data_IF_038425962966
#
_entry.id   IF_038425962966
#
_cell.length_a   1.000
_cell.length_b   1.000
_cell.length_c   1.000
_cell.angle_alpha   90.00
_cell.angle_beta   90.00
_cell.angle_gamma   90.00
#
_symmetry.space_group_name_H-M   'P 1'
#
loop_
_entity.id
_entity.type
_entity.pdbx_description
1 polymer ?
#
# COMPACT_ATOMS: atom_id res chain seq x y z
N UNK A 1 0.76 4.26 16.37
CA UNK A 1 1.63 3.41 16.14
C UNK A 1 3.08 4.11 16.47
N UNK A 2 3.54 5.15 17.20
CA UNK A 2 4.46 5.04 17.65
C UNK A 2 4.75 4.46 18.87
N UNK A 3 3.24 4.05 20.01
CA UNK A 3 3.75 2.90 20.92
C UNK A 3 4.04 1.76 20.47
N UNK A 4 3.66 1.43 19.09
CA UNK A 4 4.08 0.11 18.80
C UNK A 4 5.32 0.21 18.25
N UNK A 5 6.02 0.95 17.59
CA UNK A 5 7.18 1.06 17.11
C UNK A 5 8.22 0.71 18.67
N UNK A 6 7.87 1.65 19.71
CA UNK A 6 8.38 2.13 20.70
C UNK A 6 8.51 0.59 21.53
N UNK A 7 7.55 -0.60 21.08
CA UNK A 7 7.68 -1.69 21.36
C UNK A 7 8.03 -2.91 20.80
N UNK A 8 8.44 -2.11 19.75
CA UNK A 8 8.83 -3.15 18.95
C UNK A 8 9.98 -2.49 18.30
N UNK A 9 11.56 -2.27 18.96
CA UNK A 9 12.47 -1.12 18.54
C UNK A 9 13.19 -2.32 16.97
N UNK A 10 13.33 -3.38 17.17
CA UNK A 10 13.78 -4.13 15.88
C UNK A 10 13.50 -4.19 14.59
N UNK A 11 11.55 -4.24 14.79
CA UNK A 11 11.60 -4.16 13.64
C UNK A 11 11.26 -2.76 12.64
N UNK A 12 11.69 -2.51 11.31
CA UNK A 12 11.64 -1.45 10.50
C UNK A 12 10.34 -0.88 10.15
N UNK A 13 9.85 0.01 10.32
CA UNK A 13 8.39 0.91 10.80
C UNK A 13 8.63 1.79 9.82
N UNK A 14 7.75 2.69 8.36
CA UNK A 14 7.46 3.42 8.25
C UNK A 14 6.18 4.03 8.13
N UNK A 15 5.39 4.94 8.49
CA UNK A 15 4.61 5.86 8.88
C UNK A 15 4.03 6.48 7.42
N UNK A 16 3.07 6.09 6.76
CA UNK A 16 3.18 6.48 5.19
C UNK A 16 1.72 7.00 5.08
N UNK A 17 1.82 8.28 4.81
CA UNK A 17 0.54 8.56 3.60
C UNK A 17 0.07 7.81 2.33
N UNK A 18 -0.86 7.26 2.80
CA UNK A 18 -1.68 6.38 1.23
C UNK A 18 -1.95 7.67 0.74
N UNK A 19 -2.00 7.75 -1.06
CA UNK A 19 -3.19 8.40 -1.72
C UNK A 19 -3.55 9.62 -1.22
N UNK A 20 -2.38 10.48 -1.07
CA UNK A 20 -2.81 12.12 -0.33
C UNK A 20 -3.20 12.82 -1.49
N UNK A 21 -4.42 13.91 -1.51
CA UNK A 21 -5.00 14.53 -2.65
C UNK A 21 -4.20 15.66 -2.92
N UNK A 22 -3.90 15.93 -2.05
CA UNK A 22 -3.72 17.22 -1.98
C UNK A 22 -2.21 18.05 -0.91
N UNK A 23 -1.06 18.81 -1.78
CA UNK A 23 -0.53 19.45 -0.67
C UNK A 23 -0.31 19.67 0.72
N UNK A 24 -1.70 20.16 0.63
CA UNK A 24 -2.08 20.52 2.68
C UNK A 24 -2.57 18.95 3.32
N UNK A 25 -3.21 18.27 2.80
CA UNK A 25 -3.17 17.19 3.55
C UNK A 25 -1.72 16.30 4.00
N UNK A 26 -0.73 16.14 2.49
CA UNK A 26 0.76 15.81 2.82
C UNK A 26 1.57 16.75 3.64
N UNK A 27 1.12 17.99 3.71
CA UNK A 27 1.55 19.31 5.06
C UNK A 27 1.50 18.47 6.13
N UNK A 28 -0.35 18.50 6.16
CA UNK A 28 -1.12 17.78 7.49
C UNK A 28 -0.63 16.49 8.44
N UNK A 29 0.06 15.38 7.53
CA UNK A 29 0.78 14.21 7.42
C UNK A 29 2.09 14.46 8.18
N UNK A 30 3.12 15.23 7.79
CA UNK A 30 4.26 15.44 7.84
C UNK A 30 4.46 16.39 9.19
N UNK A 31 3.56 17.50 9.21
CA UNK A 31 3.27 17.86 10.82
C UNK A 31 2.92 17.17 11.80
N UNK A 32 2.28 15.84 11.91
CA UNK A 32 1.69 14.75 12.71
C UNK A 32 2.58 13.95 13.08
N UNK A 33 4.11 13.27 11.94
CA UNK A 33 4.63 12.63 12.29
C UNK A 33 4.97 11.39 11.02
N UNK A 34 4.73 11.75 9.97
CA UNK A 34 4.57 10.91 9.07
C UNK A 34 5.77 10.97 7.90
N UNK A 35 6.66 9.72 8.34
CA UNK A 35 8.15 9.62 7.98
C UNK A 35 7.62 9.51 6.14
N UNK A 36 6.80 9.21 5.22
CA UNK A 36 6.71 8.45 4.05
C UNK A 36 5.38 9.62 3.49
N UNK A 37 5.43 10.34 2.83
CA UNK A 37 3.80 10.57 2.00
C UNK A 37 4.30 9.91 0.70
N UNK A 38 2.31 9.88 0.42
CA UNK A 38 2.40 9.74 -1.70
C UNK A 38 1.53 10.96 -1.65
N UNK A 39 1.86 11.60 -2.91
CA UNK A 39 0.41 12.20 -3.32
C UNK A 39 0.38 11.69 -5.01
N UNK A 40 -1.22 11.65 -5.12
CA UNK A 40 -1.90 10.54 -5.64
C UNK A 40 -2.64 12.27 -6.90
N UNK A 41 -1.68 12.19 -8.21
CA UNK A 41 -2.10 13.06 -8.71
C UNK A 41 -2.35 12.72 -10.41
N UNK A 42 -2.11 11.29 -10.41
CA UNK A 42 -2.88 10.70 -11.79
C UNK A 42 -3.63 10.99 -12.65
N UNK A 43 -4.53 11.16 -11.67
CA UNK A 43 -6.17 11.49 -12.61
C UNK A 43 -6.10 12.79 -13.50
N UNK A 44 -4.69 13.62 -13.15
CA UNK A 44 -4.54 14.98 -14.06
C UNK A 44 -3.85 14.71 -15.35
N UNK A 45 -3.66 15.64 -16.45
CA UNK A 45 -2.26 15.70 -17.22
C UNK A 45 -1.26 15.43 -16.64
N UNK A 46 0.05 14.77 -17.87
CA UNK A 46 1.11 14.55 -17.27
C UNK A 46 1.85 15.15 -16.65
N UNK A 47 2.10 16.42 -17.44
CA UNK A 47 2.15 17.80 -17.03
C UNK A 47 1.97 18.43 -15.53
N UNK A 48 0.66 18.35 -15.27
CA UNK A 48 0.12 18.89 -13.97
C UNK A 48 0.17 17.85 -12.89
N UNK A 49 0.14 16.61 -13.26
CA UNK A 49 0.94 15.63 -12.35
C UNK A 49 2.32 15.64 -12.08
N UNK A 50 3.18 16.48 -12.82
CA UNK A 50 4.81 16.14 -12.44
C UNK A 50 4.98 17.56 -11.49
N UNK A 51 4.07 18.92 -11.94
CA UNK A 51 4.13 20.27 -11.58
C UNK A 51 3.78 19.67 -10.05
N UNK A 52 2.42 19.21 -9.67
CA UNK A 52 2.09 19.07 -8.34
C UNK A 52 2.77 18.20 -7.50
N UNK A 53 3.25 16.93 -8.32
CA UNK A 53 4.23 16.01 -7.70
C UNK A 53 5.61 16.80 -7.31
N UNK A 54 5.98 17.49 -7.91
CA UNK A 54 7.42 18.24 -7.50
C UNK A 54 7.62 19.62 -6.37
N UNK A 55 6.28 19.97 -6.38
CA UNK A 55 6.03 20.62 -5.33
C UNK A 55 5.66 20.18 -4.02
N UNK A 56 5.35 18.80 -4.48
CA UNK A 56 4.96 17.58 -3.04
C UNK A 56 6.89 17.50 -2.57
N UNK A 57 7.54 17.35 -3.36
CA UNK A 57 8.51 16.45 -3.11
C UNK A 57 9.57 17.78 -2.57
N UNK A 58 9.37 18.81 -2.97
CA UNK A 58 10.47 20.12 -2.42
C UNK A 58 10.14 19.96 -0.98
N UNK A 59 9.07 20.42 -0.96
CA UNK A 59 8.23 20.40 0.70
C UNK A 59 8.62 20.03 1.55
N UNK A 60 8.34 17.77 1.35
CA UNK A 60 8.74 16.60 1.74
C UNK A 60 10.26 16.80 1.93
N UNK A 61 11.49 16.80 1.06
CA UNK A 61 12.67 16.48 1.05
C UNK A 61 13.23 17.27 1.81
N UNK A 62 12.87 18.65 2.03
CA UNK A 62 13.32 19.38 3.26
C UNK A 62 13.22 19.62 4.63
N UNK A 63 12.13 17.93 4.88
CA UNK A 63 12.07 17.76 6.12
C UNK A 63 12.48 16.79 6.18
N UNK A 64 13.51 15.83 5.52
CA UNK A 64 13.76 14.67 5.41
C UNK A 64 12.65 13.43 4.92
N UNK A 65 11.44 13.56 4.63
CA UNK A 65 10.51 12.86 4.47
C UNK A 65 10.68 12.42 3.21
N UNK A 66 10.60 11.06 2.64
CA UNK A 66 10.58 10.48 1.37
C UNK A 66 8.66 10.72 0.53
N UNK A 67 9.02 10.76 -0.68
CA UNK A 67 7.71 10.95 -1.63
C UNK A 67 7.56 9.91 -2.39
N UNK A 68 6.30 9.08 -2.23
CA UNK A 68 6.01 8.31 -3.26
C UNK A 68 5.04 9.36 -4.57
N UNK A 69 4.81 8.62 -5.64
CA UNK A 69 4.08 9.16 -6.56
C UNK A 69 3.24 8.25 -7.26
N UNK A 70 2.11 8.89 -8.69
CA UNK A 70 1.56 7.68 -9.19
C UNK A 70 1.75 7.91 -10.31
N UNK A 71 1.98 6.77 -11.76
CA UNK A 71 1.62 7.41 -12.89
C UNK A 71 0.97 6.60 -13.52
N UNK A 72 -0.09 6.72 -14.41
CA UNK A 72 -1.00 5.88 -15.02
C UNK A 72 -2.17 5.94 -14.61
N UNK A 73 -3.29 5.08 -14.62
CA UNK A 73 -4.68 5.04 -13.87
C UNK A 73 -4.91 4.03 -13.40
N UNK A 74 -5.29 3.02 -12.17
CA UNK A 74 -5.76 1.79 -11.96
C UNK A 74 -7.12 1.87 -11.77
N UNK A 75 -7.38 0.92 -11.97
CA UNK A 75 -9.31 0.69 -12.35
C UNK A 75 -9.94 0.27 -10.92
N UNK A 76 -11.09 0.45 -10.91
CA UNK A 76 -11.97 -0.11 -9.48
C UNK A 76 -12.43 0.98 -9.00
N UNK A 77 -12.65 1.22 -7.37
CA UNK A 77 -13.16 2.31 -6.61
C UNK A 77 -12.43 2.07 -5.40
N UNK A 78 -11.62 3.01 -5.11
CA UNK A 78 -11.02 3.53 -3.68
C UNK A 78 -11.63 4.79 -3.16
N UNK A 79 -12.29 4.71 -2.22
CA UNK A 79 -12.97 6.11 -1.78
C UNK A 79 -13.72 6.35 -2.55
N UNK A 80 -13.43 7.68 -3.35
CA UNK A 80 -14.53 8.26 -4.05
C UNK A 80 -14.00 8.46 -5.25
N UNK A 81 -12.75 7.57 -5.82
CA UNK A 81 -11.85 7.50 -6.93
C UNK A 81 -12.40 6.56 -8.13
N UNK A 82 -13.17 6.58 -9.41
CA UNK A 82 -13.38 5.87 -10.45
C UNK A 82 -12.55 6.02 -11.50
N UNK A 83 -11.69 5.24 -11.71
CA UNK A 83 -10.62 5.35 -13.10
C UNK A 83 -10.68 4.54 -13.96
N UNK A 84 -10.39 4.29 -15.45
CA UNK A 84 -10.27 3.76 -16.37
C UNK A 84 -8.94 3.15 -16.44
N UNK A 85 -8.56 1.84 -16.23
CA UNK A 85 -7.40 1.69 -16.45
C UNK A 85 -6.37 2.29 -17.70
N UNK A 86 -5.38 3.06 -17.02
CA UNK A 86 -4.41 3.07 -18.53
C UNK A 86 -2.96 3.29 -17.77
N UNK A 87 -2.51 2.27 -18.33
CA UNK A 87 -1.02 1.30 -17.93
C UNK A 87 0.28 2.61 -18.18
N UNK A 88 1.09 2.70 -17.60
CA UNK A 88 1.87 3.47 -17.45
C UNK A 88 2.83 2.71 -18.52
N UNK A 89 3.29 4.32 -19.13
CA UNK A 89 4.61 4.49 -20.25
C UNK A 89 5.76 4.59 -19.91
N UNK A 90 6.34 3.52 -20.00
CA UNK A 90 8.02 3.64 -19.94
C UNK A 90 8.49 4.61 -19.95
N UNK A 91 8.73 5.32 -20.85
CA UNK A 91 9.11 7.32 -21.81
C UNK A 91 8.95 8.06 -20.70
N UNK A 92 7.00 7.76 -20.10
CA UNK A 92 6.87 9.07 -19.57
C UNK A 92 7.23 8.67 -18.17
N UNK A 93 7.76 7.55 -17.69
CA UNK A 93 7.58 6.96 -16.27
C UNK A 93 9.59 7.90 -15.86
N UNK A 94 10.03 7.40 -16.93
CA UNK A 94 11.79 8.16 -16.93
C UNK A 94 11.30 9.68 -17.16
N UNK A 95 10.65 10.36 -17.67
CA UNK A 95 10.67 11.73 -18.00
C UNK A 95 9.68 12.25 -16.58
N UNK A 96 9.10 11.78 -15.94
CA UNK A 96 8.45 11.76 -14.73
C UNK A 96 9.61 11.61 -13.31
N UNK A 97 10.44 10.80 -13.45
CA UNK A 97 10.99 10.57 -12.37
C UNK A 97 12.43 11.59 -12.25
N UNK A 98 12.50 11.88 -13.66
CA UNK A 98 14.13 13.20 -13.84
C UNK A 98 13.31 14.39 -13.38
N UNK A 99 11.81 14.69 -13.56
CA UNK A 99 11.23 16.15 -13.78
C UNK A 99 11.16 16.34 -12.18
N UNK A 100 10.66 15.24 -10.98
CA UNK A 100 9.75 15.60 -10.15
C UNK A 100 11.26 15.15 -9.43
N UNK A 101 11.97 14.27 -8.87
CA UNK A 101 12.50 13.29 -8.21
C UNK A 101 12.24 12.29 -7.14
N UNK A 102 10.92 12.11 -7.35
CA UNK A 102 10.21 10.88 -6.30
C UNK A 102 11.03 10.46 -6.02
N UNK A 103 10.76 9.65 -4.94
CA UNK A 103 11.57 8.73 -4.42
C UNK A 103 11.48 7.19 -4.55
N UNK A 104 10.26 6.65 -5.13
CA UNK A 104 9.17 5.53 -5.45
C UNK A 104 8.06 6.06 -6.48
N UNK A 105 8.15 5.08 -7.35
CA UNK A 105 6.75 5.30 -8.19
C UNK A 105 5.74 3.70 -8.17
N UNK A 106 4.72 4.62 -8.26
CA UNK A 106 3.26 3.68 -8.16
C UNK A 106 3.28 3.58 -9.98
N UNK A 107 3.32 2.28 -10.01
CA UNK A 107 2.81 2.29 -11.69
C UNK A 107 1.61 1.23 -12.18
N UNK A 108 0.33 1.51 -12.61
CA UNK A 108 -0.30 1.03 -13.30
C UNK A 108 -0.10 -0.16 -14.53
N UNK A 109 -0.32 -1.33 -13.35
CA UNK A 109 -0.16 -2.82 -14.41
C UNK A 109 -1.19 -3.55 -14.49
N UNK A 110 -2.49 -2.97 -14.67
CA UNK A 110 -3.46 -3.51 -14.80
C UNK A 110 -4.16 -3.81 -13.57
N UNK A 111 -3.94 -3.69 -12.23
CA UNK A 111 -4.56 -3.96 -11.37
C UNK A 111 -5.35 -3.11 -11.41
N UNK A 112 -6.65 -3.29 -10.01
CA UNK A 112 -7.74 -2.04 -9.38
C UNK A 112 -8.05 -2.58 -8.09
N UNK A 113 -8.19 -1.35 -7.55
CA UNK A 113 -8.63 -0.80 -5.93
C UNK A 113 -9.76 -1.76 -5.78
N UNK A 114 -10.15 -2.17 -4.37
CA UNK A 114 -10.93 -2.58 -3.93
C UNK A 114 -11.10 -4.29 -4.05
N UNK A 115 -12.18 -4.61 -3.13
CA UNK A 115 -12.46 -6.16 -3.29
C UNK A 115 -12.84 -6.79 -4.36
N UNK A 116 -14.13 -5.84 -4.90
CA UNK A 116 -15.16 -6.51 -6.26
C UNK A 116 -13.75 -5.74 -7.25
N UNK A 117 -12.65 -6.12 -7.81
CA UNK A 117 -11.94 -6.05 -8.76
C UNK A 117 -11.87 -6.10 -10.03
N UNK A 118 -12.28 -7.60 -9.82
CA UNK A 118 -12.61 -8.16 -11.32
C UNK A 118 -13.56 -9.74 -11.30
N UNK A 119 -13.96 -9.65 -12.87
CA UNK A 119 -15.03 -10.97 -12.48
C UNK A 119 -14.22 -11.89 -13.35
N UNK A 120 -13.16 -12.16 -13.66
CA UNK A 120 -12.13 -13.24 -13.85
C UNK A 120 -11.37 -12.83 -13.34
N UNK A 121 -9.88 -13.67 -13.09
CA UNK A 121 -7.99 -13.49 -13.04
C UNK A 121 -7.65 -12.39 -13.80
N UNK A 122 -6.90 -11.25 -13.50
CA UNK A 122 -6.43 -10.19 -14.26
C UNK A 122 -5.05 -10.63 -14.75
N UNK A 123 -5.37 -10.24 -15.82
CA UNK A 123 -3.71 -10.34 -16.97
C UNK A 123 -3.14 -8.77 -16.55
N UNK A 124 -2.02 -9.26 -15.65
CA UNK A 124 -1.49 -8.56 -15.27
C UNK A 124 -0.02 -8.14 -16.64
N UNK A 125 0.11 -6.57 -17.08
CA UNK A 125 1.50 -6.21 -17.15
C UNK A 125 2.89 -6.58 -17.40
N UNK A 126 3.05 -7.90 -16.76
CA UNK A 126 4.45 -7.85 -15.54
C UNK A 126 5.68 -7.86 -16.61
N UNK A 127 5.60 -7.94 -17.95
CA UNK A 127 6.35 -7.28 -18.90
C UNK A 127 7.12 -6.11 -18.25
N UNK A 128 5.70 -5.02 -18.58
CA UNK A 128 6.21 -3.76 -18.23
C UNK A 128 6.28 -3.13 -16.88
N UNK A 129 6.45 -4.27 -15.73
CA UNK A 129 7.41 -3.91 -14.84
C UNK A 129 9.00 -3.90 -15.31
N UNK A 130 9.70 -4.93 -15.59
CA UNK A 130 10.92 -4.74 -16.08
C UNK A 130 11.57 -3.58 -17.00
N UNK A 131 10.51 -3.37 -17.94
CA UNK A 131 10.92 -2.30 -18.68
C UNK A 131 11.01 -1.05 -18.25
N UNK A 132 10.14 -0.76 -16.89
CA UNK A 132 10.12 0.57 -16.43
C UNK A 132 11.62 0.24 -15.22
N UNK A 133 11.70 -0.46 -14.25
CA UNK A 133 12.13 -1.09 -13.74
C UNK A 133 13.76 -0.54 -14.27
N UNK A 134 13.88 -1.27 -15.28
CA UNK A 134 15.94 -1.00 -15.94
C UNK A 134 15.42 0.48 -15.91
N UNK A 135 14.62 1.29 -16.27
CA UNK A 135 14.73 2.25 -16.63
C UNK A 135 15.45 3.63 -15.79
N UNK A 136 14.51 3.39 -14.83
CA UNK A 136 13.81 4.33 -13.57
C UNK A 136 14.93 4.84 -12.85
N UNK A 137 15.66 3.54 -11.90
CA UNK A 137 16.76 3.46 -10.99
C UNK A 137 16.00 3.47 -9.53
N UNK A 138 14.63 4.20 -9.31
CA UNK A 138 14.44 3.83 -8.30
C UNK A 138 12.99 2.66 -7.95
N UNK A 139 12.56 2.93 -6.51
CA UNK A 139 12.27 0.94 -6.53
C UNK A 139 10.46 2.04 -7.23
N UNK A 140 9.90 0.72 -7.59
CA UNK A 140 8.76 0.60 -7.86
C UNK A 140 7.38 0.14 -6.95
N UNK A 141 6.34 0.86 -7.05
CA UNK A 141 5.18 0.57 -6.04
C UNK A 141 4.25 -0.14 -7.00
N UNK A 142 3.26 -0.92 -6.12
CA UNK A 142 2.00 -2.03 -7.03
C UNK A 142 1.25 -1.71 -6.01
N UNK A 143 -0.03 -0.80 -6.60
CA UNK A 143 -1.37 -0.61 -6.11
C UNK A 143 -2.55 -1.71 -6.05
N UNK A 144 -3.51 -1.69 -5.67
CA UNK A 144 -4.77 -2.48 -5.94
C UNK A 144 -4.27 -4.05 -6.24
N UNK A 145 -3.45 -4.33 -4.47
CA UNK A 145 -2.69 -5.42 -5.03
C UNK A 145 -3.28 -6.78 -4.16
N UNK A 146 -4.16 -6.84 -3.16
CA UNK A 146 -4.66 -7.26 -2.46
C UNK A 146 -5.68 -8.81 -3.54
N UNK A 147 -5.66 -9.99 -2.72
CA UNK A 147 -5.34 -11.26 -3.60
C UNK A 147 -7.14 -11.49 -3.08
N UNK A 148 -7.62 -11.02 -2.41
CA UNK A 148 -9.24 -11.75 -2.20
C UNK A 148 -9.25 -12.70 -2.26
N UNK A 149 -8.94 -13.21 -0.84
CA UNK A 149 -8.60 -14.80 -0.48
C UNK A 149 -9.81 -15.66 -0.45
N UNK A 150 -10.63 -16.25 -0.94
CA UNK A 150 -11.43 -16.68 -1.57
C UNK A 150 -12.04 -17.81 -0.19
N UNK A 151 -11.10 -18.37 0.65
CA UNK A 151 -11.66 -18.75 2.10
C UNK A 151 -12.03 -17.76 3.07
N UNK A 152 -11.91 -16.34 2.79
CA UNK A 152 -12.28 -15.16 3.29
C UNK A 152 -13.10 -14.92 2.89
N UNK A 153 -14.19 -14.61 1.57
CA UNK A 153 -14.89 -14.67 0.75
C UNK A 153 -16.15 -16.06 1.92
N UNK A 154 -15.76 -17.04 1.34
CA UNK A 154 -16.57 -18.10 2.33
C UNK A 154 -16.98 -17.63 3.33
N UNK A 155 -15.65 -17.68 4.66
CA UNK A 155 -16.11 -17.44 5.88
C UNK A 155 -17.31 -16.04 6.30
N UNK A 156 -16.87 -15.26 5.38
CA UNK A 156 -17.87 -13.97 5.76
C UNK A 156 -19.07 -14.46 4.86
N UNK A 157 -19.46 -14.85 3.86
CA UNK A 157 -20.90 -15.10 3.62
C UNK A 157 -21.59 -16.50 4.52
N UNK A 158 -20.63 -17.40 5.24
CA UNK A 158 -20.61 -18.17 5.81
C UNK A 158 -21.66 -17.89 7.26
N UNK A 159 -21.16 -16.96 7.66
CA UNK A 159 -21.25 -16.00 9.04
C UNK A 159 -22.30 -14.64 8.82
N UNK A 160 -23.19 -14.94 7.61
CA UNK A 160 -24.08 -13.94 7.81
C UNK A 160 -23.69 -12.85 6.53
N UNK A 161 -22.33 -12.30 5.88
CA UNK A 161 -22.00 -11.42 5.00
C UNK A 161 -23.06 -12.05 3.35
N UNK A 162 -22.79 -11.01 2.71
CA UNK A 162 -23.24 -10.70 1.19
C UNK A 162 -22.30 -10.56 0.47
N UNK A 163 -20.57 -11.11 0.35
CA UNK A 163 -20.11 -10.71 -0.46
C UNK A 163 -20.08 -11.51 -1.90
N UNK A 164 -20.60 -11.05 -3.07
CA UNK A 164 -20.45 -11.19 -4.27
C UNK A 164 -19.28 -11.93 -4.20
N UNK A 165 -19.04 -12.74 -5.88
CA UNK A 165 -17.65 -13.63 -6.45
C UNK A 165 -17.47 -12.41 -6.83
N UNK A 166 -15.71 -12.15 -6.15
CA UNK A 166 -14.83 -11.22 -5.96
C UNK A 166 -13.47 -12.02 -6.29
N UNK A 167 -12.46 -11.63 -7.43
CA UNK A 167 -11.09 -11.72 -7.10
C UNK A 167 -10.20 -10.78 -7.60
N UNK A 168 -9.48 -11.16 -6.22
CA UNK A 168 -8.42 -10.10 -6.40
C UNK A 168 -6.89 -10.61 -7.68
N UNK A 169 -5.94 -10.24 -6.81
CA UNK A 169 -4.64 -10.21 -7.81
C UNK A 169 -3.88 -11.57 -7.27
N UNK A 170 -4.17 -12.23 -8.01
CA UNK A 170 -3.17 -14.38 -7.53
C UNK A 170 -1.94 -13.69 -6.74
N UNK A 171 -1.66 -14.47 -5.79
CA UNK A 171 -0.52 -14.17 -4.99
C UNK A 171 1.12 -14.99 -6.23
N UNK A 172 0.83 -15.70 -6.70
CA UNK A 172 2.47 -15.77 -7.63
C UNK A 172 2.26 -14.86 -8.59
N UNK A 173 1.40 -13.92 -9.30
CA UNK A 173 1.39 -12.76 -10.06
C UNK A 173 2.11 -11.65 -9.34
N UNK A 174 1.69 -11.71 -8.42
CA UNK A 174 2.37 -10.48 -7.34
C UNK A 174 3.85 -10.65 -7.10
N UNK A 175 4.24 -12.10 -6.62
CA UNK A 175 5.75 -12.75 -6.94
C UNK A 175 6.48 -12.78 -8.27
N UNK A 176 5.93 -12.81 -9.28
CA UNK A 176 6.07 -12.38 -10.48
C UNK A 176 6.94 -11.18 -10.35
N UNK A 177 5.62 -10.44 -10.39
CA UNK A 177 6.20 -8.78 -10.68
C UNK A 177 7.01 -8.16 -9.43
N UNK A 178 7.29 -8.55 -7.84
CA UNK A 178 8.56 -8.22 -7.18
C UNK A 178 9.70 -9.07 -8.03
N UNK A 179 10.25 -9.80 -8.78
CA UNK A 179 11.12 -10.84 -9.55
C UNK A 179 11.59 -9.23 -10.43
N UNK A 180 10.37 -9.09 -11.24
CA UNK A 180 10.59 -8.02 -12.10
C UNK A 180 10.80 -6.70 -11.62
N UNK A 181 10.67 -6.07 -10.35
CA UNK A 181 11.20 -4.91 -9.94
C UNK A 181 10.17 -4.36 -8.95
N UNK A 182 9.73 -4.82 -8.71
CA UNK A 182 8.40 -3.72 -7.63
C UNK A 182 9.04 -4.34 -6.55
N UNK A 183 8.89 -3.16 -5.36
CA UNK A 183 10.12 -3.08 -4.11
C UNK A 183 8.77 -3.44 -3.23
N UNK A 184 7.74 -2.82 -3.37
CA UNK A 184 6.39 -2.09 -2.11
C UNK A 184 5.17 -2.79 -2.83
N UNK A 185 4.49 -3.09 -2.23
CA UNK A 185 3.01 -3.94 -2.42
C UNK A 185 2.12 -3.38 -1.36
N UNK A 186 0.88 -2.51 -1.96
CA UNK A 186 -0.24 -2.10 -1.04
C UNK A 186 -1.12 -3.62 -0.49
N UNK A 187 -1.39 -3.55 0.37
CA UNK A 187 -2.67 -4.96 0.34
C UNK A 187 -3.73 -4.35 2.03
N UNK A 188 -4.48 -4.01 1.22
CA UNK A 188 -5.72 -3.37 2.61
C UNK A 188 -6.95 -4.55 2.04
N UNK A 189 -7.96 -4.54 0.92
CA UNK A 189 -8.88 -5.22 0.94
C UNK A 189 -8.62 -6.86 1.93
N UNK A 190 -7.38 -6.96 2.04
CA UNK A 190 -7.57 -8.86 2.62
C UNK A 190 -7.44 -9.09 4.17
N UNK A 191 -6.45 -7.42 4.37
CA UNK A 191 -6.96 -7.28 6.01
C UNK A 191 -8.45 -7.30 6.84
N UNK A 192 -9.08 -6.28 5.68
CA UNK A 192 -9.84 -5.53 6.13
C UNK A 192 -11.25 -7.19 5.99
N UNK A 193 -10.93 -7.84 5.15
CA UNK A 193 -11.90 -8.94 4.81
C UNK A 193 -11.57 -10.22 6.33
N UNK A 194 -10.38 -10.29 6.45
CA UNK A 194 -10.00 -11.20 7.72
C UNK A 194 -10.46 -10.75 8.95
N UNK A 195 -10.40 -9.57 9.47
CA UNK A 195 -11.02 -8.53 10.49
C UNK A 195 -12.60 -9.20 10.49
N UNK A 196 -13.20 -8.49 9.06
CA UNK A 196 -14.77 -8.74 8.95
C UNK A 196 -15.26 -10.37 9.31
N UNK A 197 -14.56 -11.47 8.65
CA UNK A 197 -14.70 -12.77 8.74
C UNK A 197 -14.30 -12.77 10.07
N UNK A 198 -13.46 -12.97 10.86
CA UNK A 198 -13.70 -13.31 12.43
C UNK A 198 -14.51 -12.63 13.02
N UNK A 199 -15.23 -11.37 12.93
CA UNK A 199 -15.94 -10.60 14.20
C UNK A 199 -16.96 -11.70 13.49
N UNK A 200 -17.82 -11.66 12.25
CA UNK A 200 -18.84 -12.01 12.38
C UNK A 200 -19.13 -13.31 12.61
N UNK A 201 -17.50 -14.05 12.55
CA UNK A 201 -18.16 -15.32 12.99
C UNK A 201 -18.77 -15.41 15.11
N UNK A 202 -17.38 -14.33 15.74
CA UNK A 202 -17.93 -14.43 17.15
C UNK A 202 -19.25 -13.98 17.55
N UNK A 203 -20.14 -13.16 16.68
CA UNK A 203 -21.30 -12.82 16.85
C UNK A 203 -22.17 -13.00 16.07
N UNK A 204 -22.30 -14.98 15.75
CA UNK A 204 -22.60 -15.53 15.17
C UNK A 204 -22.71 -16.81 15.93
N UNK A 205 -21.43 -17.64 16.42
CA UNK A 205 -21.24 -18.25 17.31
C UNK A 205 -21.30 -17.98 18.61
N UNK A 206 -21.34 -16.49 19.25
CA UNK A 206 -21.60 -16.01 20.31
C UNK A 206 -22.94 -14.58 20.18
N UNK A 207 -23.88 -14.95 19.90
CA UNK A 207 -24.49 -13.82 19.58
C UNK A 207 -24.77 -12.93 21.16
N UNK A 208 -24.60 -12.75 22.17
CA UNK A 208 -24.61 -12.44 23.61
C UNK A 208 -23.60 -11.41 23.83
N UNK A 209 -22.32 -11.53 22.63
CA UNK A 209 -21.26 -10.85 23.29
C UNK A 209 -21.06 -9.63 22.66
N UNK A 210 -20.53 -8.58 23.70
CA UNK A 210 -20.54 -7.39 23.36
C UNK A 210 -19.32 -6.42 23.51
N UNK A 211 -18.81 -7.07 24.49
CA UNK A 211 -17.40 -6.49 24.58
C UNK A 211 -16.32 -6.62 23.45
N UNK A 212 -16.02 -5.36 22.70
CA UNK A 212 -14.67 -5.25 22.29
C UNK A 212 -13.59 -5.92 22.18
N UNK A 213 -13.59 -6.33 23.02
CA UNK A 213 -11.99 -6.96 23.07
C UNK A 213 -12.23 -8.55 22.92
N UNK A 214 -12.96 -8.94 22.72
CA UNK A 214 -13.88 -10.60 22.76
C UNK A 214 -14.09 -10.83 20.96
N UNK A 215 -14.86 -9.62 20.57
CA UNK A 215 -14.91 -9.78 18.99
C UNK A 215 -13.57 -8.69 18.16
N UNK A 216 -12.65 -7.72 18.70
CA UNK A 216 -11.80 -6.89 17.97
C UNK A 216 -10.45 -8.10 18.25
N UNK A 217 -9.88 -8.65 19.13
CA UNK A 217 -8.87 -9.64 19.69
C UNK A 217 -8.69 -10.20 18.72
N UNK A 218 -9.93 -11.65 18.13
CA UNK A 218 -9.76 -12.48 17.21
C UNK A 218 -9.38 -11.76 15.48
N UNK A 219 -10.07 -10.80 15.38
CA UNK A 219 -10.50 -10.17 14.57
C UNK A 219 -8.71 -9.40 13.86
N UNK A 220 -7.93 -9.14 15.07
CA UNK A 220 -6.49 -8.69 14.70
C UNK A 220 -5.72 -9.73 14.58
N UNK A 221 -5.99 -10.97 15.02
CA UNK A 221 -5.18 -12.18 15.31
C UNK A 221 -5.53 -12.75 14.20
N UNK A 222 -6.52 -12.95 13.13
CA UNK A 222 -6.77 -12.95 12.21
C UNK A 222 -5.90 -12.41 11.01
N UNK A 223 -6.30 -11.23 11.31
CA UNK A 223 -5.14 -9.95 10.16
C UNK A 223 -4.00 -10.30 10.29
N UNK A 224 -3.14 -10.67 11.75
CA UNK A 224 -1.56 -11.00 11.79
C UNK A 224 -1.27 -11.71 11.32
N UNK A 225 -2.15 -13.28 11.49
CA UNK A 225 -1.43 -14.12 10.54
C UNK A 225 -1.72 -14.17 8.73
N UNK A 226 -2.97 -13.81 8.42
CA UNK A 226 -2.61 -13.15 7.17
C UNK A 226 -1.83 -12.46 6.51
N UNK A 227 -0.98 -11.22 7.25
CA UNK A 227 0.36 -10.69 7.19
C UNK A 227 1.25 -10.96 6.55
N UNK A 228 1.44 -12.02 7.74
CA UNK A 228 2.49 -13.21 8.27
C UNK A 228 2.83 -13.90 6.55
N UNK A 229 1.79 -14.65 6.42
CA UNK A 229 1.71 -15.33 5.11
C UNK A 229 2.00 -14.17 4.06
N UNK A 230 1.67 -13.38 3.87
CA UNK A 230 1.58 -12.52 2.71
C UNK A 230 3.41 -11.79 2.93
N UNK A 231 4.16 -11.27 3.96
CA UNK A 231 5.67 -11.51 4.41
C UNK A 231 6.07 -12.75 3.60
N UNK A 232 5.80 -13.71 4.35
CA UNK A 232 6.68 -14.48 3.70
C UNK A 232 6.95 -14.87 2.17
N UNK A 233 5.20 -14.76 1.60
CA UNK A 233 5.19 -14.69 -0.24
C UNK A 233 5.70 -14.03 -0.95
N UNK A 234 5.95 -12.74 -0.29
CA UNK A 234 6.45 -11.75 -0.88
C UNK A 234 8.10 -11.52 -0.78
N UNK A 235 8.30 -12.66 0.23
CA UNK A 235 9.73 -12.14 0.63
C UNK A 235 10.41 -11.19 1.66
N UNK A 236 9.54 -10.70 2.07
CA UNK A 236 10.13 -9.33 2.93
C UNK A 236 10.21 -10.37 4.70
N UNK A 237 9.49 -11.45 5.04
CA UNK A 237 10.18 -12.22 6.42
C UNK A 237 11.53 -12.49 5.96
N UNK A 238 12.06 -12.55 7.48
CA UNK A 238 13.68 -12.62 7.91
C UNK A 238 14.71 -11.54 7.55
N UNK A 239 14.12 -10.45 7.15
CA UNK A 239 14.95 -9.42 6.63
C UNK A 239 15.05 -8.38 7.33
N UNK A 240 14.33 -8.03 8.90
CA UNK A 240 14.50 -6.90 9.75
C UNK A 240 15.84 -6.85 10.57
N UNK A 241 16.40 -7.61 10.66
CA UNK A 241 17.95 -7.68 11.23
C UNK A 241 19.18 -7.84 9.86
N UNK A 242 18.82 -7.13 8.93
CA UNK A 242 19.62 -6.50 7.68
C UNK A 242 20.46 -5.23 7.96
N UNK A 243 21.46 -5.21 7.78
CA UNK A 243 22.15 -4.14 7.88
C UNK A 243 21.76 -3.00 6.86
N UNK A 244 21.62 -2.77 5.92
CA UNK A 244 20.52 -1.47 5.36
C UNK A 244 19.73 -1.14 5.97
N UNK A 245 18.70 -1.98 6.63
CA UNK A 245 17.58 -1.26 7.60
C UNK A 245 18.14 -0.80 8.73
N UNK A 246 19.10 -1.07 9.40
CA UNK A 246 20.29 -0.28 10.61
C UNK A 246 20.15 0.92 10.47
N UNK A 247 20.32 1.21 9.16
CA UNK A 247 20.64 2.83 8.44
C UNK A 247 19.29 3.60 8.82
N UNK A 248 17.76 2.87 9.08
CA UNK A 248 16.80 3.84 9.13
C UNK A 248 16.53 4.86 10.46
N UNK A 249 16.50 5.73 9.66
CA UNK A 249 16.37 6.78 11.09
C UNK A 249 15.46 6.36 12.21
N UNK A 250 16.57 6.25 13.38
CA UNK A 250 15.74 5.67 14.58
C UNK A 250 14.97 6.52 15.33
N UNK A 251 13.97 5.87 16.63
CA UNK A 251 12.51 6.77 16.79
C UNK A 251 13.04 8.16 17.30
N UNK A 252 14.42 7.95 18.18
CA UNK A 252 14.95 9.30 18.40
C UNK A 252 15.24 10.29 17.64
N UNK A 253 16.36 10.11 16.84
CA UNK A 253 16.38 10.89 15.61
C UNK A 253 14.92 11.79 15.10
N UNK A 254 13.70 10.86 14.37
CA UNK A 254 12.74 10.78 14.10
C UNK A 254 11.95 12.34 15.11
N UNK A 255 12.04 12.11 16.66
CA UNK A 255 11.53 13.16 17.57
C UNK A 255 12.33 14.47 17.57
N UNK A 256 14.01 14.05 17.09
CA UNK A 256 14.61 15.42 17.02
C UNK A 256 14.04 16.18 15.72
N UNK A 257 13.56 15.32 14.55
CA UNK A 257 13.35 15.95 13.69
C UNK A 257 12.03 16.99 14.37
N UNK A 258 11.17 16.16 14.55
CA UNK A 258 9.83 16.70 14.77
C UNK A 258 9.83 18.08 16.22
N UNK A 259 10.71 17.48 17.03
CA UNK A 259 11.17 19.21 17.67
C UNK A 259 11.84 20.04 17.13
N UNK A 260 12.10 19.81 16.31
CA UNK A 260 12.57 21.18 15.29
C UNK A 260 11.44 22.00 14.24
N UNK A 261 10.77 21.23 14.12
CA UNK A 261 9.26 22.14 13.87
C UNK A 261 8.47 22.92 14.69
#
# INVERSE_FOLDING_TARGET
MYAAVEENPDIPVALHLDHGDTLDSVKKAIAIGFTSVMIDASHHSFEENVRITKEVVEYAHARGVSVEAELGTLGGIEEDITGVVKLTDPDQAVKFVEETGVDCLAIAIGTSHGAYKFKSEPKLAIDLVKKISDRVGIPLVMHGSSSVPQELVKKINHYGGKMPAACGVPVPAIVEAISQGVSKINVDSDSRMAVTASIREVFTETPSEFDPRKYLGPGRDAMCELLKTKMIAFGTAGHADDEEFKKIITLDEMKEVYAKK
#
